data_IF_013380347666
#
_entry.id   IF_013380347666
#
_cell.length_a   1.000
_cell.length_b   1.000
_cell.length_c   1.000
_cell.angle_alpha   90.00
_cell.angle_beta   90.00
_cell.angle_gamma   90.00
#
_symmetry.space_group_name_H-M   'P 1'
#
loop_
_entity.id
_entity.type
_entity.pdbx_description
1 polymer ?
#
# COMPACT_ATOMS: atom_id res chain seq x y z
N UNK A 1 1.35 -2.29 -9.97
CA UNK A 1 1.73 -0.49 -10.55
C UNK A 1 3.46 -1.33 -11.44
N UNK A 2 3.34 -0.51 -12.69
CA UNK A 2 5.05 -0.33 -12.84
C UNK A 2 5.45 0.77 -12.64
N UNK A 3 6.47 0.59 -12.40
CA UNK A 3 7.61 1.43 -11.82
C UNK A 3 8.49 2.61 -12.67
N UNK A 4 7.59 3.52 -12.92
CA UNK A 4 7.97 4.46 -14.30
C UNK A 4 9.50 4.92 -13.89
N UNK A 5 10.52 5.09 -14.99
CA UNK A 5 11.48 5.84 -14.36
C UNK A 5 11.36 6.81 -15.13
N UNK A 6 12.26 7.60 -14.48
CA UNK A 6 12.39 9.34 -15.58
C UNK A 6 13.11 9.00 -16.40
N UNK A 7 11.79 9.50 -17.88
CA UNK A 7 12.49 9.27 -18.82
C UNK A 7 12.45 10.80 -19.89
N UNK A 8 13.65 11.95 -19.40
CA UNK A 8 12.59 12.82 -20.60
C UNK A 8 12.61 12.98 -21.25
N UNK A 9 12.34 12.44 -22.49
CA UNK A 9 12.44 12.30 -23.76
C UNK A 9 10.89 12.05 -23.67
N UNK A 10 10.46 11.29 -23.28
CA UNK A 10 9.46 10.67 -23.10
C UNK A 10 8.10 11.56 -22.37
N UNK A 11 8.46 12.29 -21.27
CA UNK A 11 8.03 13.23 -20.51
C UNK A 11 7.47 14.73 -21.63
N UNK A 12 9.11 15.07 -22.40
CA UNK A 12 8.23 15.91 -23.37
C UNK A 12 7.90 16.21 -24.56
N UNK A 13 7.84 14.52 -24.95
CA UNK A 13 7.06 13.98 -25.84
C UNK A 13 5.81 13.95 -25.81
N UNK A 14 5.18 13.09 -24.55
CA UNK A 14 4.25 12.55 -24.08
C UNK A 14 3.40 13.01 -23.16
N UNK A 15 3.73 13.01 -22.29
CA UNK A 15 3.55 13.71 -20.87
C UNK A 15 3.29 15.30 -20.61
N UNK A 16 3.80 16.04 -21.36
CA UNK A 16 3.61 17.58 -21.18
C UNK A 16 2.87 18.21 -22.14
N UNK A 17 2.10 18.63 -21.39
CA UNK A 17 0.78 19.10 -22.24
C UNK A 17 1.07 20.47 -22.59
N UNK A 18 1.57 21.32 -23.13
CA UNK A 18 1.52 22.94 -23.57
C UNK A 18 0.41 23.52 -23.49
N UNK A 19 0.71 24.12 -22.40
CA UNK A 19 -0.45 25.11 -22.12
C UNK A 19 -0.29 26.60 -22.40
N UNK A 20 -1.05 27.52 -22.45
CA UNK A 20 -0.99 28.89 -22.92
C UNK A 20 -0.15 29.97 -21.90
N UNK A 21 0.39 29.23 -20.76
CA UNK A 21 0.97 29.29 -19.72
C UNK A 21 2.84 29.54 -20.32
N UNK A 22 2.60 28.11 -20.83
CA UNK A 22 4.07 28.18 -21.84
C UNK A 22 4.38 28.81 -22.82
N UNK A 23 3.68 29.06 -23.86
CA UNK A 23 3.58 29.52 -24.80
C UNK A 23 3.93 30.96 -24.43
N UNK A 24 3.70 32.09 -23.07
CA UNK A 24 3.40 32.92 -22.58
C UNK A 24 5.05 33.57 -22.03
N UNK A 25 5.40 32.02 -21.49
CA UNK A 25 6.33 32.57 -20.95
C UNK A 25 7.73 32.06 -21.88
N UNK A 26 7.71 31.97 -22.99
CA UNK A 26 8.76 31.36 -24.48
C UNK A 26 8.54 32.81 -25.06
N UNK A 27 7.57 33.24 -25.42
CA UNK A 27 6.86 34.29 -26.47
C UNK A 27 6.53 33.51 -27.73
N UNK A 28 6.32 34.39 -28.67
CA UNK A 28 5.86 33.86 -29.44
C UNK A 28 6.47 33.44 -30.54
N UNK A 29 7.73 32.97 -30.54
CA UNK A 29 8.75 32.07 -31.57
C UNK A 29 8.71 30.81 -31.85
N UNK A 30 7.61 30.26 -31.67
CA UNK A 30 6.95 28.90 -31.82
C UNK A 30 5.65 28.96 -32.08
N UNK A 31 5.73 28.02 -33.22
CA UNK A 31 4.31 27.55 -33.98
C UNK A 31 3.70 26.33 -33.40
N UNK A 32 4.37 25.58 -33.48
CA UNK A 32 3.90 24.74 -32.87
C UNK A 32 3.77 23.97 -31.72
N UNK A 33 3.23 23.12 -30.80
CA UNK A 33 3.72 22.41 -29.79
C UNK A 33 4.73 21.56 -29.79
N UNK A 34 5.07 20.77 -30.78
CA UNK A 34 5.96 20.28 -30.77
C UNK A 34 7.29 21.12 -30.71
N UNK A 35 7.34 21.84 -31.61
CA UNK A 35 8.29 22.92 -31.67
C UNK A 35 8.78 23.40 -30.12
N UNK A 36 7.86 23.55 -29.26
CA UNK A 36 7.91 24.09 -28.12
C UNK A 36 8.37 23.01 -27.21
N UNK A 37 8.11 21.16 -27.43
CA UNK A 37 8.72 20.21 -26.80
C UNK A 37 9.80 19.81 -27.07
N UNK A 38 10.63 20.70 -28.24
CA UNK A 38 11.83 19.96 -28.97
C UNK A 38 12.80 21.39 -28.08
N UNK A 39 11.96 22.80 -28.22
CA UNK A 39 13.12 23.70 -27.15
C UNK A 39 13.47 23.36 -25.77
N UNK A 40 12.25 22.77 -24.85
CA UNK A 40 12.23 23.02 -23.83
C UNK A 40 13.24 21.87 -23.33
N UNK A 41 13.42 20.42 -24.48
CA UNK A 41 14.03 19.08 -24.32
C UNK A 41 15.39 19.56 -24.07
N UNK A 42 16.10 21.11 -24.85
CA UNK A 42 17.16 21.14 -24.84
C UNK A 42 18.12 22.09 -23.78
N UNK A 43 16.43 22.73 -23.24
CA UNK A 43 16.90 24.02 -21.96
C UNK A 43 17.65 22.78 -20.83
N UNK A 44 18.18 23.63 -20.16
CA UNK A 44 19.29 23.50 -18.54
C UNK A 44 18.07 23.23 -17.47
N UNK A 45 18.83 22.66 -16.66
CA UNK A 45 17.57 22.55 -15.12
C UNK A 45 17.01 24.02 -14.72
N UNK A 46 17.90 25.04 -14.89
CA UNK A 46 17.40 26.70 -13.90
C UNK A 46 16.65 26.89 -14.82
N UNK A 47 16.35 26.59 -16.49
CA UNK A 47 15.68 27.32 -17.39
C UNK A 47 14.48 26.70 -17.57
N UNK A 48 14.35 25.28 -16.65
CA UNK A 48 12.92 24.55 -16.98
C UNK A 48 12.38 24.68 -15.89
N UNK A 49 13.41 25.25 -14.67
CA UNK A 49 12.49 25.71 -13.34
C UNK A 49 11.74 27.12 -13.66
N UNK A 50 12.06 27.32 -14.54
CA UNK A 50 11.22 28.70 -14.54
C UNK A 50 9.86 28.77 -15.70
N UNK A 51 9.94 27.93 -16.06
CA UNK A 51 9.49 27.45 -17.32
C UNK A 51 8.06 26.52 -16.72
N UNK A 52 8.13 25.27 -16.41
CA UNK A 52 7.81 24.58 -15.70
C UNK A 52 7.02 24.55 -14.21
N UNK A 53 5.50 23.91 -14.99
CA UNK A 53 5.27 23.89 -12.99
C UNK A 53 5.53 23.26 -12.28
N UNK A 54 5.97 23.33 -10.67
CA UNK A 54 6.22 22.33 -9.62
C UNK A 54 5.68 20.74 -10.04
N UNK A 55 4.73 20.46 -10.48
CA UNK A 55 4.41 19.06 -10.90
C UNK A 55 5.12 18.56 -12.25
N UNK A 56 5.02 19.42 -13.20
CA UNK A 56 5.96 19.08 -14.37
C UNK A 56 7.06 18.53 -13.95
N UNK A 57 8.07 19.44 -13.29
CA UNK A 57 8.94 19.67 -12.52
C UNK A 57 9.28 18.22 -11.74
N UNK A 58 8.78 17.36 -11.45
CA UNK A 58 8.14 16.37 -10.20
C UNK A 58 7.93 15.12 -11.51
N UNK A 59 7.22 15.20 -12.71
CA UNK A 59 7.15 14.58 -13.70
C UNK A 59 8.33 14.25 -14.18
N UNK A 60 8.97 15.34 -14.56
CA UNK A 60 10.21 15.10 -15.46
C UNK A 60 11.54 14.39 -14.60
N UNK A 61 11.54 14.85 -13.29
CA UNK A 61 12.58 14.34 -12.26
C UNK A 61 12.30 12.86 -11.95
N UNK A 62 11.16 12.03 -11.32
CA UNK A 62 10.87 11.01 -11.15
C UNK A 62 9.79 10.30 -11.77
N UNK A 63 9.29 10.65 -12.71
CA UNK A 63 8.53 10.01 -13.90
C UNK A 63 7.02 10.32 -13.51
N UNK A 64 6.64 10.76 -15.00
CA UNK A 64 5.35 11.64 -15.07
C UNK A 64 4.18 9.94 -14.38
N UNK A 65 3.28 10.58 -13.70
CA UNK A 65 2.17 9.56 -13.26
C UNK A 65 0.88 10.57 -13.12
N UNK A 66 -0.33 9.53 -13.37
CA UNK A 66 -1.65 10.00 -13.22
C UNK A 66 -1.75 10.57 -11.39
N UNK A 67 -2.33 11.42 -11.22
CA UNK A 67 -3.21 11.29 -9.81
C UNK A 67 -4.74 11.50 -9.84
N UNK A 68 -5.26 11.41 -8.64
CA UNK A 68 -6.74 10.95 -8.19
C UNK A 68 -7.55 12.78 -8.72
N UNK A 69 -6.80 13.62 -8.96
CA UNK A 69 -6.93 15.02 -8.72
C UNK A 69 -7.04 15.85 -10.34
N UNK A 70 -6.54 14.78 -11.21
CA UNK A 70 -5.94 14.87 -12.76
C UNK A 70 -7.75 15.20 -13.46
N UNK A 71 -8.57 15.68 -12.76
CA UNK A 71 -10.44 15.55 -13.31
C UNK A 71 -10.57 15.87 -14.66
N UNK A 72 -9.47 16.69 -15.13
CA UNK A 72 -9.61 17.19 -16.60
C UNK A 72 -9.07 15.61 -17.56
N UNK A 73 -8.72 14.90 -16.93
CA UNK A 73 -8.73 13.49 -17.75
C UNK A 73 -10.03 12.52 -17.70
N UNK A 74 -10.56 12.39 -19.06
CA UNK A 74 -11.74 11.73 -18.35
C UNK A 74 -11.60 10.51 -17.58
N UNK A 75 -10.66 9.31 -17.98
CA UNK A 75 -10.64 7.90 -17.09
C UNK A 75 -10.24 8.69 -15.52
N UNK A 76 -10.11 9.67 -14.85
CA UNK A 76 -9.89 9.55 -13.89
C UNK A 76 -11.11 10.56 -13.39
N UNK A 77 -11.72 11.36 -13.84
CA UNK A 77 -12.66 12.07 -13.56
C UNK A 77 -13.64 10.61 -12.99
N UNK A 78 -14.02 9.94 -13.78
CA UNK A 78 -15.06 9.02 -13.91
C UNK A 78 -14.62 7.62 -13.30
N UNK A 79 -13.64 7.70 -12.44
CA UNK A 79 -13.16 6.61 -11.24
C UNK A 79 -14.38 6.85 -10.73
N UNK A 80 -15.12 7.80 -9.82
CA UNK A 80 -15.75 7.50 -9.02
C UNK A 80 -17.12 6.59 -9.33
N UNK A 81 -17.48 7.03 -10.91
CA UNK A 81 -18.46 5.66 -11.37
C UNK A 81 -18.46 4.75 -11.32
N UNK A 82 -17.33 4.20 -11.90
CA UNK A 82 -16.73 3.49 -12.52
C UNK A 82 -16.15 2.37 -11.41
N UNK A 83 -15.16 2.46 -10.36
CA UNK A 83 -14.96 2.04 -9.81
C UNK A 83 -15.62 1.11 -8.71
N UNK A 84 -16.91 1.54 -7.61
CA UNK A 84 -18.28 0.44 -7.06
C UNK A 84 -18.22 -1.04 -7.87
N UNK A 85 -18.27 -0.88 -9.12
CA UNK A 85 -18.93 -1.66 -10.15
C UNK A 85 -17.78 -3.17 -10.13
N UNK A 86 -16.67 -2.38 -10.83
CA UNK A 86 -14.95 -2.71 -10.79
C UNK A 86 -15.16 -3.60 -9.56
N UNK A 87 -15.06 -3.28 -8.42
CA UNK A 87 -14.80 -3.93 -7.01
C UNK A 87 -16.03 -4.68 -6.91
N UNK A 88 -17.18 -4.43 -6.86
CA UNK A 88 -17.96 -5.50 -6.59
C UNK A 88 -17.90 -6.62 -7.77
N UNK A 89 -17.33 -6.67 -8.64
CA UNK A 89 -17.48 -7.90 -9.64
C UNK A 89 -16.19 -8.38 -9.13
N UNK A 90 -15.31 -7.99 -8.98
CA UNK A 90 -14.19 -8.70 -8.51
C UNK A 90 -14.47 -9.28 -7.27
N UNK A 91 -15.75 -8.89 -6.54
CA UNK A 91 -16.01 -9.46 -5.15
C UNK A 91 -17.01 -10.76 -5.31
N UNK A 92 -17.36 -10.55 -6.51
CA UNK A 92 -18.49 -11.96 -6.75
C UNK A 92 -17.44 -12.86 -7.38
N UNK A 93 -16.40 -12.81 -8.38
CA UNK A 93 -15.86 -13.62 -8.64
C UNK A 93 -14.89 -14.32 -7.83
N UNK A 94 -14.70 -13.49 -6.37
CA UNK A 94 -13.91 -14.57 -5.64
C UNK A 94 -14.93 -15.29 -4.69
N UNK A 95 -15.99 -14.85 -4.66
CA UNK A 95 -17.50 -15.58 -4.32
C UNK A 95 -17.53 -17.12 -5.18
N UNK A 96 -17.55 -16.59 -6.31
CA UNK A 96 -18.00 -17.52 -7.30
C UNK A 96 -16.33 -18.98 -7.56
N UNK A 97 -14.83 -18.27 -7.16
CA UNK A 97 -14.36 -18.98 -6.37
C UNK A 97 -14.27 -19.78 -5.75
N UNK A 98 -15.10 -19.98 -4.74
CA UNK A 98 -15.10 -20.63 -3.16
C UNK A 98 -14.51 -19.94 -2.21
N UNK A 99 -13.94 -18.75 -2.50
CA UNK A 99 -13.50 -17.75 -1.36
C UNK A 99 -14.60 -17.94 -0.02
N UNK A 100 -14.30 -17.54 0.96
CA UNK A 100 -15.17 -17.20 2.30
C UNK A 100 -15.30 -15.43 2.42
N UNK A 101 -14.28 -14.55 1.89
CA UNK A 101 -14.41 -13.45 1.75
C UNK A 101 -13.33 -12.71 1.31
N UNK A 102 -13.19 -11.30 1.20
CA UNK A 102 -12.59 -10.56 0.48
C UNK A 102 -11.86 -9.33 1.45
N UNK A 103 -10.73 -8.69 1.22
CA UNK A 103 -10.39 -7.71 1.87
C UNK A 103 -10.35 -6.87 0.95
N UNK A 104 -10.81 -5.54 1.16
CA UNK A 104 -10.90 -4.27 -0.12
C UNK A 104 -9.29 -3.46 0.45
N UNK A 105 -8.81 -3.36 -0.70
CA UNK A 105 -7.39 -2.85 -0.66
C UNK A 105 -7.30 -1.15 -0.91
N UNK A 106 -7.14 -0.40 0.17
CA UNK A 106 -7.45 0.91 0.67
C UNK A 106 -5.75 1.61 0.73
N UNK A 107 -4.95 0.48 1.20
CA UNK A 107 -3.42 1.48 1.98
C UNK A 107 -2.96 1.33 0.01
N UNK A 108 -1.35 1.89 0.55
CA UNK A 108 -0.18 2.22 0.14
C UNK A 108 -0.45 2.73 -1.21
N UNK A 109 -0.58 3.51 -1.25
CA UNK A 109 -1.02 4.66 -2.68
C UNK A 109 -0.96 3.99 -3.80
N UNK A 110 -2.35 3.27 -3.85
CA UNK A 110 -2.79 2.84 -4.58
C UNK A 110 -4.28 3.55 -4.84
N UNK A 111 -4.80 3.14 -5.93
CA UNK A 111 -6.18 4.02 -6.48
C UNK A 111 -7.17 4.67 -4.72
N UNK A 112 -7.47 3.13 -4.63
CA UNK A 112 -8.50 3.76 -3.08
C UNK A 112 -7.74 4.94 -1.95
N UNK A 113 -6.59 4.32 -1.47
CA UNK A 113 -5.54 5.19 -0.92
C UNK A 113 -5.60 6.60 -1.28
N UNK A 114 -5.13 6.84 -2.61
CA UNK A 114 -5.32 8.22 -3.23
C UNK A 114 -6.31 9.13 -2.72
N UNK A 115 -7.87 8.28 -2.70
CA UNK A 115 -9.11 8.55 -2.60
C UNK A 115 -9.01 9.29 -0.78
N UNK A 116 -8.77 8.58 -0.16
CA UNK A 116 -8.68 8.98 1.11
C UNK A 116 -7.57 9.91 1.66
N UNK A 117 -6.43 10.16 0.53
CA UNK A 117 -5.08 11.10 0.80
C UNK A 117 -5.17 12.05 1.35
N UNK A 118 -4.89 12.92 2.33
CA UNK A 118 -5.06 14.21 2.38
C UNK A 118 -4.77 15.14 1.41
N UNK A 119 -3.64 14.63 0.38
CA UNK A 119 -3.44 15.40 -0.83
C UNK A 119 -4.86 15.15 -2.13
N UNK A 120 -5.71 14.24 -2.01
CA UNK A 120 -6.76 14.19 -3.05
C UNK A 120 -7.58 15.76 -2.46
N UNK A 121 -7.30 16.71 -3.30
CA UNK A 121 -7.92 17.99 -3.50
C UNK A 121 -9.50 17.77 -4.27
N UNK A 122 -9.60 17.14 -4.94
CA UNK A 122 -10.83 16.99 -5.96
C UNK A 122 -11.89 17.86 -5.72
N UNK A 123 -12.60 18.50 -6.16
CA UNK A 123 -13.87 19.84 -5.88
C UNK A 123 -15.31 18.97 -6.64
N UNK A 124 -14.97 17.90 -6.66
CA UNK A 124 -16.34 17.06 -7.48
C UNK A 124 -17.21 16.30 -6.16
N UNK A 125 -16.57 16.38 -5.03
CA UNK A 125 -17.08 15.81 -3.81
C UNK A 125 -16.86 14.70 -3.29
N UNK A 126 -15.73 14.11 -4.35
CA UNK A 126 -14.79 13.20 -3.84
C UNK A 126 -13.19 13.46 -3.05
N UNK A 127 -13.32 14.63 -2.79
CA UNK A 127 -11.83 14.83 -2.37
C UNK A 127 -12.16 16.29 -1.18
N UNK A 128 -11.01 16.97 -0.85
CA UNK A 128 -10.74 17.72 -0.32
C UNK A 128 -11.28 17.61 1.13
N UNK A 129 -12.18 17.49 2.03
CA UNK A 129 -13.00 17.46 3.48
C UNK A 129 -12.79 15.49 4.10
N UNK A 130 -13.28 14.98 4.95
CA UNK A 130 -12.84 13.93 5.60
C UNK A 130 -13.92 12.96 4.43
N UNK A 131 -15.08 13.80 4.61
CA UNK A 131 -16.60 13.27 4.32
C UNK A 131 -16.49 13.12 2.73
N UNK A 132 -15.92 13.83 2.31
CA UNK A 132 -15.11 13.82 0.52
C UNK A 132 -14.58 12.81 0.22
N UNK A 133 -13.51 12.51 1.32
CA UNK A 133 -12.15 11.84 0.80
C UNK A 133 -13.06 10.15 1.39
N UNK A 134 -13.72 10.12 2.19
CA UNK A 134 -13.99 7.96 2.64
C UNK A 134 -15.31 8.20 1.52
N UNK A 135 -16.15 8.86 0.70
CA UNK A 135 -16.97 8.87 0.15
C UNK A 135 -17.04 7.37 -0.58
N UNK A 136 -15.87 7.56 -1.98
CA UNK A 136 -15.99 6.33 -2.86
C UNK A 136 -15.73 5.29 -2.02
N UNK A 137 -14.70 5.36 -0.81
CA UNK A 137 -14.22 4.16 -0.28
C UNK A 137 -15.69 3.60 0.47
N UNK A 138 -16.58 4.27 0.92
CA UNK A 138 -18.13 3.89 1.39
C UNK A 138 -18.80 3.27 0.20
N UNK A 139 -18.72 3.56 -1.12
CA UNK A 139 -19.72 3.53 -1.82
C UNK A 139 -19.28 2.40 -2.68
N UNK A 140 -17.97 1.88 -2.93
CA UNK A 140 -17.32 0.87 -2.91
C UNK A 140 -17.89 -0.31 -1.83
N UNK A 141 -17.69 -0.15 -0.81
CA UNK A 141 -18.40 -1.02 0.66
C UNK A 141 -19.43 -0.85 0.10
N UNK A 142 -20.71 -0.59 0.28
CA UNK A 142 -21.92 -0.61 -0.12
C UNK A 142 -22.34 -1.48 -1.16
N UNK A 143 -21.93 -1.15 -2.47
CA UNK A 143 -22.03 -1.70 -3.64
C UNK A 143 -21.38 -3.34 -3.62
N UNK A 144 -20.06 -3.63 -2.93
CA UNK A 144 -19.56 -4.78 -2.70
C UNK A 144 -20.93 -5.54 -1.89
N UNK A 145 -21.06 -4.81 -0.96
CA UNK A 145 -22.35 -6.57 0.37
C UNK A 145 -23.50 -6.50 -0.53
N UNK A 146 -23.70 -5.47 -1.66
CA UNK A 146 -25.15 -5.29 -2.11
C UNK A 146 -25.00 -6.48 -3.39
N UNK A 147 -23.69 -6.80 -3.94
CA UNK A 147 -23.55 -7.48 -4.95
C UNK A 147 -23.25 -8.95 -3.95
N UNK A 148 -22.66 -8.94 -2.90
CA UNK A 148 -22.18 -10.34 -2.41
C UNK A 148 -23.09 -10.76 -1.41
N UNK A 149 -23.50 -10.28 -0.61
CA UNK A 149 -24.84 -10.34 0.25
C UNK A 149 -24.13 -10.24 1.42
N UNK A 150 -24.70 -10.63 2.59
CA UNK A 150 -24.28 -10.52 3.90
C UNK A 150 -23.65 -11.94 4.63
N UNK A 151 -23.91 -12.77 3.79
CA UNK A 151 -22.71 -14.16 4.66
C UNK A 151 -21.37 -14.51 3.72
N UNK A 152 -20.96 -13.38 3.14
CA UNK A 152 -19.50 -13.35 2.14
C UNK A 152 -18.96 -12.58 3.34
N UNK A 153 -17.91 -12.77 3.79
CA UNK A 153 -16.66 -11.69 4.39
C UNK A 153 -16.18 -10.99 3.73
N UNK A 154 -16.50 -9.36 4.31
CA UNK A 154 -16.21 -8.30 3.82
C UNK A 154 -14.99 -7.07 4.78
N UNK A 155 -13.69 -7.18 4.15
CA UNK A 155 -13.29 -6.09 5.27
C UNK A 155 -12.60 -5.07 4.45
N UNK A 156 -11.99 -4.25 4.87
CA UNK A 156 -10.70 -3.42 4.14
C UNK A 156 -9.25 -3.30 4.93
N UNK A 157 -8.46 -3.17 4.48
CA UNK A 157 -7.29 -2.54 4.57
C UNK A 157 -6.90 -1.29 4.46
N UNK A 158 -6.50 -0.20 5.58
CA UNK A 158 -6.26 1.50 5.14
C UNK A 158 -5.03 1.73 6.31
N UNK A 159 -4.42 2.78 5.74
CA UNK A 159 -3.53 3.50 6.74
C UNK A 159 -3.79 4.24 7.71
N UNK A 160 -3.19 4.15 8.78
CA UNK A 160 -3.52 4.67 9.71
C UNK A 160 -2.66 5.96 9.81
N UNK A 161 -2.01 6.32 8.69
CA UNK A 161 -0.91 7.26 8.35
C UNK A 161 -0.19 7.68 7.10
N UNK A 162 -0.24 8.19 6.05
CA UNK A 162 0.68 8.28 5.05
C UNK A 162 2.19 8.13 5.20
N UNK A 163 2.41 8.77 6.21
CA UNK A 163 3.80 9.54 6.38
C UNK A 163 4.88 9.87 5.56
N UNK A 164 3.43 11.17 5.18
CA UNK A 164 4.35 12.09 3.63
C UNK A 164 4.00 13.16 4.18
N UNK A 165 4.18 14.48 3.69
CA UNK A 165 4.16 15.67 3.72
C UNK A 165 2.94 15.99 3.59
N UNK A 166 2.38 16.63 3.99
CA UNK A 166 0.91 16.72 3.59
C UNK A 166 -0.15 15.60 3.50
N UNK A 167 0.39 14.67 3.62
CA UNK A 167 -0.41 13.52 3.75
C UNK A 167 -1.27 13.26 4.84
N UNK A 168 -2.58 11.98 4.88
CA UNK A 168 -3.37 11.89 6.01
C UNK A 168 -2.79 11.45 7.04
N UNK A 169 -3.42 12.04 7.85
CA UNK A 169 -2.55 12.09 9.29
C UNK A 169 -3.35 10.44 10.54
N UNK A 170 -2.78 10.22 11.86
CA UNK A 170 -4.13 9.31 12.53
C UNK A 170 -5.30 9.92 12.72
N UNK A 171 -5.27 11.34 12.68
CA UNK A 171 -6.23 11.56 13.14
C UNK A 171 -7.88 11.81 11.98
N UNK A 172 -7.48 11.91 10.72
CA UNK A 172 -7.76 11.34 9.87
C UNK A 172 -8.32 9.67 9.64
N UNK A 173 -7.48 9.21 10.08
CA UNK A 173 -8.05 7.33 9.64
C UNK A 173 -8.63 6.95 10.82
N UNK A 174 -8.38 7.57 12.54
CA UNK A 174 -9.67 7.67 13.46
C UNK A 174 -10.75 7.79 12.95
N UNK A 175 -11.17 8.95 12.06
CA UNK A 175 -12.54 9.28 11.56
C UNK A 175 -12.76 8.02 10.56
N UNK A 176 -12.16 7.93 9.30
CA UNK A 176 -12.09 6.84 8.47
C UNK A 176 -12.48 5.40 8.81
N UNK A 177 -12.06 4.86 9.90
CA UNK A 177 -11.51 3.78 10.44
C UNK A 177 -13.27 3.50 11.33
N UNK A 178 -14.24 4.97 11.95
CA UNK A 178 -15.13 4.87 12.82
C UNK A 178 -16.46 4.84 11.39
N UNK A 179 -15.97 5.77 10.25
CA UNK A 179 -17.02 5.35 9.02
C UNK A 179 -16.88 3.88 8.34
N UNK A 180 -16.06 3.28 8.74
CA UNK A 180 -15.60 1.94 7.83
C UNK A 180 -16.35 0.77 8.71
N UNK A 181 -16.39 0.77 9.98
CA UNK A 181 -17.03 0.20 11.01
C UNK A 181 -18.24 0.42 10.92
N UNK A 182 -19.24 1.54 11.11
CA UNK A 182 -20.65 1.89 10.39
C UNK A 182 -21.07 1.45 9.17
N UNK A 183 -20.02 1.49 8.29
CA UNK A 183 -20.72 0.62 7.03
C UNK A 183 -21.16 -0.59 6.96
N UNK A 184 -20.57 -1.30 7.99
CA UNK A 184 -20.80 -2.93 7.94
C UNK A 184 -19.64 -3.84 7.84
N UNK A 185 -18.36 -3.31 7.87
CA UNK A 185 -17.49 -3.91 7.32
C UNK A 185 -17.32 -5.06 8.13
N UNK A 186 -17.00 -6.07 8.04
CA UNK A 186 -16.56 -7.87 9.04
C UNK A 186 -15.60 -7.28 10.21
N UNK A 187 -14.08 -7.09 9.13
CA UNK A 187 -12.87 -6.58 10.03
C UNK A 187 -12.63 -5.44 9.33
N UNK A 188 -11.45 -4.75 9.54
CA UNK A 188 -10.77 -3.91 9.22
C UNK A 188 -9.25 -4.11 9.55
N UNK A 189 -8.04 -4.13 8.89
CA UNK A 189 -6.92 -4.26 8.70
C UNK A 189 -6.28 -3.14 8.72
N UNK A 190 -5.57 -2.85 9.74
CA UNK A 190 -4.56 -1.29 9.94
C UNK A 190 -3.38 -1.63 9.31
N UNK A 191 -2.72 -0.61 8.58
CA UNK A 191 -1.26 -0.53 7.64
C UNK A 191 -1.10 0.91 8.48
N UNK A 192 0.11 1.22 7.63
CA UNK A 192 0.97 2.71 8.26
C UNK A 192 1.84 2.60 6.75
N UNK A 193 1.97 4.09 6.40
CA UNK A 193 2.98 4.33 5.45
C UNK A 193 2.33 3.97 4.36
N UNK A 194 3.06 5.04 2.72
CA UNK A 194 2.34 4.17 1.73
C UNK A 194 3.89 4.12 0.61
N UNK A 195 3.58 3.33 -0.74
CA UNK A 195 4.64 3.39 -1.57
C UNK A 195 4.17 4.03 -3.00
N UNK A 196 5.00 5.12 -3.50
CA UNK A 196 5.52 5.70 -4.08
C UNK A 196 5.77 5.09 -5.47
N UNK A 197 5.83 6.06 -6.58
CA UNK A 197 6.50 5.41 -7.78
C UNK A 197 7.84 5.60 -7.78
N UNK A 198 8.32 6.51 -7.70
CA UNK A 198 9.71 6.76 -7.42
C UNK A 198 10.61 6.51 -5.99
N UNK A 199 10.06 5.69 -5.09
CA UNK A 199 10.66 5.35 -4.05
C UNK A 199 11.84 4.38 -4.40
N UNK A 200 12.77 4.27 -3.30
CA UNK A 200 13.99 3.86 -3.37
C UNK A 200 13.71 2.11 -3.07
N UNK A 201 14.52 1.65 -3.80
CA UNK A 201 14.04 -0.29 -3.25
C UNK A 201 15.33 -0.32 -2.57
N UNK A 202 14.22 -1.03 -1.17
CA UNK A 202 15.57 -1.27 0.11
C UNK A 202 16.63 -2.52 -0.87
N UNK A 203 17.54 -2.69 -0.65
CA UNK A 203 18.24 -4.06 -1.04
C UNK A 203 18.11 -4.98 0.02
N UNK A 204 17.97 -5.77 0.01
CA UNK A 204 18.00 -7.43 0.70
C UNK A 204 19.06 -6.92 1.70
N UNK A 205 18.51 -7.22 2.69
CA UNK A 205 18.64 -7.56 4.56
C UNK A 205 18.66 -5.71 4.93
N UNK A 206 18.27 -4.40 4.32
CA UNK A 206 17.68 -3.60 4.69
C UNK A 206 16.05 -3.73 5.17
N UNK A 207 15.76 -2.58 6.05
CA UNK A 207 14.30 -2.77 6.29
C UNK A 207 13.27 -2.77 5.34
N UNK A 208 12.24 -2.86 4.93
CA UNK A 208 11.91 -2.54 3.14
C UNK A 208 10.72 -1.66 3.61
N UNK A 209 10.23 -1.12 4.36
CA UNK A 209 9.25 -0.23 4.95
C UNK A 209 9.02 1.40 5.38
N UNK A 210 8.71 1.65 5.39
CA UNK A 210 7.94 1.61 3.87
C UNK A 210 9.03 2.16 2.62
N UNK A 211 8.20 1.50 1.55
CA UNK A 211 8.50 2.76 0.14
C UNK A 211 8.69 3.90 0.90
N UNK A 212 10.08 4.44 -0.10
CA UNK A 212 10.41 5.51 0.32
C UNK A 212 9.96 7.07 -0.90
N UNK A 213 9.77 8.03 -0.70
CA UNK A 213 9.72 9.02 -1.38
C UNK A 213 11.00 9.64 -2.22
N UNK A 214 10.90 10.74 -2.79
CA UNK A 214 11.91 11.05 -3.35
C UNK A 214 13.34 11.96 -2.13
N UNK A 215 13.06 11.72 -0.95
CA UNK A 215 14.31 11.98 0.02
C UNK A 215 14.61 10.57 0.48
N UNK A 216 13.80 9.26 0.21
CA UNK A 216 13.98 8.28 0.88
C UNK A 216 13.30 8.07 2.55
N UNK A 217 12.99 9.16 3.33
CA UNK A 217 12.51 8.39 4.07
C UNK A 217 11.30 9.34 4.75
N UNK A 218 10.12 9.89 3.45
CA UNK A 218 9.16 10.35 4.12
C UNK A 218 7.94 9.13 4.34
N UNK A 219 8.44 8.22 3.66
CA UNK A 219 7.17 7.10 4.04
C UNK A 219 7.29 6.77 5.67
N UNK A 220 8.26 6.48 6.03
CA UNK A 220 8.51 5.84 7.60
C UNK A 220 9.85 6.44 7.96
N UNK A 221 10.00 7.63 8.14
CA UNK A 221 11.28 8.39 8.20
C UNK A 221 12.34 7.57 9.70
N UNK A 222 11.14 7.17 10.54
CA UNK A 222 11.69 6.98 12.14
C UNK A 222 12.06 5.15 12.26
N UNK A 223 11.16 4.90 11.43
CA UNK A 223 11.04 3.20 11.61
C UNK A 223 12.02 1.96 11.77
N UNK A 224 13.09 2.76 10.97
CA UNK A 224 13.90 1.55 10.24
C UNK A 224 15.17 1.53 11.17
N UNK A 225 15.17 2.26 11.59
CA UNK A 225 16.50 2.25 12.38
C UNK A 225 16.67 2.92 13.94
N UNK A 226 15.55 2.94 14.65
CA UNK A 226 15.12 3.36 15.82
C UNK A 226 15.47 1.94 16.74
N UNK A 227 16.11 1.98 18.22
CA UNK A 227 15.97 0.88 19.12
C UNK A 227 15.33 0.20 19.01
N UNK A 228 13.81 0.20 18.79
CA UNK A 228 12.81 -0.67 18.61
C UNK A 228 13.06 -2.41 18.01
N UNK A 229 13.47 -1.40 16.63
CA UNK A 229 13.69 -2.32 15.88
C UNK A 229 12.55 -2.27 14.63
N UNK A 230 12.13 -3.48 13.93
CA UNK A 230 10.88 -4.15 13.35
C UNK A 230 9.58 -4.22 13.69
N UNK A 231 9.58 -4.00 15.20
CA UNK A 231 8.74 -4.70 16.13
C UNK A 231 7.53 -3.79 16.41
N UNK A 232 6.32 -3.88 16.12
CA UNK A 232 4.93 -3.67 16.64
C UNK A 232 4.81 -2.13 16.31
N UNK A 233 5.07 -1.24 15.47
CA UNK A 233 5.21 -0.33 14.83
C UNK A 233 4.14 0.25 14.40
N UNK A 234 3.21 -0.31 14.50
CA UNK A 234 1.79 0.27 13.76
C UNK A 234 0.69 -0.37 14.88
N UNK A 235 1.23 -0.41 16.08
CA UNK A 235 0.54 -0.89 17.57
C UNK A 235 -0.13 0.27 17.83
N UNK A 236 0.53 1.13 18.46
CA UNK A 236 0.01 2.00 18.83
C UNK A 236 -1.56 2.99 17.93
N UNK A 237 -1.08 3.05 17.08
CA UNK A 237 -2.08 3.90 15.76
C UNK A 237 -3.39 3.37 15.60
N UNK A 238 -3.03 1.94 15.65
CA UNK A 238 -4.22 0.78 15.51
C UNK A 238 -4.89 0.67 16.45
N UNK A 239 -4.36 0.48 17.71
CA UNK A 239 -5.38 0.59 19.53
C UNK A 239 -6.16 1.99 19.45
N UNK A 240 -5.26 3.14 19.19
CA UNK A 240 -6.32 4.26 19.09
C UNK A 240 -7.36 4.49 18.11
N UNK A 241 -7.58 3.67 16.93
CA UNK A 241 -8.50 3.94 16.08
C UNK A 241 -9.65 2.24 16.37
N UNK A 242 -8.95 1.29 17.20
CA UNK A 242 -10.02 0.05 17.82
C UNK A 242 -10.54 0.88 18.74
N UNK A 243 -10.15 2.17 19.81
CA UNK A 243 -10.56 2.68 20.92
C UNK A 243 -11.49 3.20 19.96
N UNK A 244 -11.40 4.02 19.10
CA UNK A 244 -12.01 5.38 18.76
C UNK A 244 -13.68 4.43 18.26
N UNK A 245 -13.67 3.08 17.16
CA UNK A 245 -14.69 2.25 16.59
C UNK A 245 -15.48 1.82 18.14
N UNK A 246 -14.58 1.26 19.07
CA UNK A 246 -15.14 1.10 20.42
C UNK A 246 -16.18 1.95 20.73
N UNK A 247 -15.78 3.33 21.24
CA UNK A 247 -16.52 4.50 21.66
C UNK A 247 -17.45 5.24 20.73
N UNK A 248 -17.63 5.03 19.66
CA UNK A 248 -18.54 4.80 18.74
C UNK A 248 -19.84 4.12 18.79
N UNK A 249 -19.27 2.80 19.31
CA UNK A 249 -20.52 1.31 19.40
C UNK A 249 -20.38 0.57 18.43
N UNK A 250 -19.78 1.01 17.81
CA UNK A 250 -19.14 -0.97 17.21
C UNK A 250 -18.12 -1.84 18.05
N UNK A 251 -18.79 -3.41 17.31
CA UNK A 251 -17.84 -4.08 17.64
C UNK A 251 -16.78 -4.97 16.49
N UNK A 252 -16.77 -4.17 15.70
CA UNK A 252 -16.00 -4.74 14.09
C UNK A 252 -14.75 -5.20 14.82
N UNK A 253 -14.23 -6.15 14.26
CA UNK A 253 -12.31 -6.71 14.34
C UNK A 253 -11.63 -6.29 13.68
N UNK A 254 -10.35 -5.83 14.69
CA UNK A 254 -9.63 -4.85 13.86
C UNK A 254 -7.98 -5.64 14.08
N UNK A 255 -7.43 -6.27 12.78
CA UNK A 255 -6.49 -6.87 12.79
C UNK A 255 -5.35 -5.93 12.56
N UNK A 256 -4.80 -6.20 14.16
CA UNK A 256 -3.07 -5.65 14.42
C UNK A 256 -2.23 -5.80 13.53
N UNK A 257 -1.49 -5.79 13.01
CA UNK A 257 -0.09 -5.77 11.94
C UNK A 257 0.92 -4.67 11.97
N UNK A 258 1.93 -5.58 11.55
CA UNK A 258 3.20 -4.80 11.27
C UNK A 258 4.31 -5.41 12.30
N UNK A 259 5.50 -6.05 12.20
CA UNK A 259 6.26 -6.67 13.29
C UNK A 259 5.88 -7.65 14.02
N UNK A 260 4.98 -8.23 14.15
CA UNK A 260 4.25 -8.92 15.23
C UNK A 260 4.77 -10.53 14.59
N UNK A 261 5.69 -10.99 15.56
CA UNK A 261 6.67 -12.61 15.27
C UNK A 261 6.39 -13.07 17.06
N UNK A 262 6.07 -14.49 16.71
CA UNK A 262 6.30 -15.00 18.48
C UNK A 262 4.70 -14.58 19.12
N UNK A 263 4.88 -15.60 19.45
CA UNK A 263 3.36 -15.87 20.71
C UNK A 263 3.29 -14.80 21.88
N UNK A 264 4.59 -14.58 22.24
CA UNK A 264 4.27 -13.14 23.84
C UNK A 264 3.66 -12.31 23.48
N UNK A 265 4.62 -11.83 22.18
CA UNK A 265 3.78 -10.03 21.43
C UNK A 265 2.63 -10.29 20.92
N UNK A 266 1.91 -11.74 20.35
CA UNK A 266 0.70 -11.79 20.02
C UNK A 266 -0.35 -12.15 20.97
N UNK A 267 0.11 -12.56 21.64
CA UNK A 267 -0.63 -12.70 23.35
C UNK A 267 -1.26 -11.50 24.18
N UNK A 268 0.41 -10.40 24.09
CA UNK A 268 -0.02 -9.22 24.72
C UNK A 268 -1.18 -8.44 23.70
N UNK A 269 -0.71 -8.61 22.81
CA UNK A 269 -1.41 -7.20 21.91
C UNK A 269 -2.84 -7.87 21.93
N UNK A 270 -3.56 -9.29 21.94
CA UNK A 270 -4.59 -9.51 22.00
C UNK A 270 -5.41 -9.18 23.45
N UNK A 271 -4.66 -9.35 24.41
CA UNK A 271 -5.00 -8.96 25.86
C UNK A 271 -4.79 -7.95 26.17
N UNK A 272 -4.28 -6.77 25.33
CA UNK A 272 -4.31 -5.14 25.84
C UNK A 272 -5.09 -4.22 25.04
N UNK A 273 -5.89 -5.12 24.31
CA UNK A 273 -6.69 -4.81 23.36
C UNK A 273 -6.22 -3.64 22.46
N UNK A 274 -5.17 -4.11 21.59
CA UNK A 274 -4.77 -3.60 20.73
C UNK A 274 -5.28 -3.66 19.11
N UNK A 275 -5.68 -4.73 19.47
CA UNK A 275 -6.63 -5.56 18.29
C UNK A 275 -6.98 -6.92 18.87
N UNK A 276 -8.01 -7.35 17.84
CA UNK A 276 -9.06 -8.45 18.30
C UNK A 276 -8.31 -9.63 17.20
N UNK A 277 -7.70 -9.66 16.26
CA UNK A 277 -7.12 -10.85 15.44
C UNK A 277 -5.35 -9.83 14.62
N UNK A 278 -4.69 -11.09 14.95
CA UNK A 278 -3.32 -10.65 14.88
C UNK A 278 -3.04 -11.36 12.66
N UNK A 279 -2.10 -10.10 12.54
CA UNK A 279 -1.93 -10.46 11.09
C UNK A 279 -0.03 -10.01 11.40
N UNK A 280 0.50 -11.40 10.15
CA UNK A 280 1.79 -11.38 10.39
C UNK A 280 2.08 -12.13 8.88
N UNK A 281 2.66 -11.09 8.01
CA UNK A 281 3.27 -11.72 6.99
C UNK A 281 4.41 -12.34 6.87
N UNK A 282 5.58 -11.39 7.24
CA UNK A 282 7.01 -12.46 6.95
C UNK A 282 6.74 -13.51 7.88
N UNK A 283 6.08 -13.58 9.01
CA UNK A 283 6.34 -14.08 10.00
C UNK A 283 5.80 -15.94 9.63
N UNK A 284 4.83 -15.52 8.98
CA UNK A 284 4.18 -16.61 8.16
C UNK A 284 5.00 -17.37 7.19
N UNK A 285 5.67 -16.05 6.09
CA UNK A 285 6.68 -17.01 5.65
C UNK A 285 8.01 -17.89 6.42
N UNK A 286 8.52 -17.28 7.21
CA UNK A 286 9.71 -17.51 8.08
C UNK A 286 9.05 -19.28 8.61
N UNK A 287 8.16 -19.47 9.13
CA UNK A 287 7.02 -20.63 9.49
C UNK A 287 5.75 -20.67 9.80
N UNK A 288 5.07 -21.17 8.15
CA UNK A 288 3.79 -21.39 7.69
C UNK A 288 2.91 -21.91 8.83
N UNK A 289 3.93 -22.68 9.61
CA UNK A 289 2.83 -23.63 10.60
C UNK A 289 2.88 -23.39 12.13
N UNK A 290 3.60 -21.76 12.22
CA UNK A 290 3.71 -20.71 14.01
C UNK A 290 2.38 -20.89 14.48
N UNK A 291 1.18 -20.76 13.84
CA UNK A 291 -0.08 -20.50 14.45
C UNK A 291 -0.52 -22.07 15.08
N UNK A 292 -0.72 -22.96 14.21
CA UNK A 292 -0.42 -24.30 14.47
C UNK A 292 0.43 -25.19 15.46
N UNK A 293 1.61 -24.30 15.51
CA UNK A 293 2.73 -24.51 16.59
C UNK A 293 1.80 -24.13 18.15
N UNK A 294 1.88 -22.96 18.26
CA UNK A 294 0.95 -22.60 19.15
C UNK A 294 -0.13 -23.00 19.70
N UNK A 295 -0.98 -23.31 18.95
CA UNK A 295 -2.27 -24.24 19.25
C UNK A 295 -1.53 -25.29 19.89
N UNK A 296 -0.85 -26.37 19.65
CA UNK A 296 -0.10 -27.45 20.28
C UNK A 296 0.73 -27.40 21.69
N UNK A 297 1.09 -25.90 22.03
CA UNK A 297 2.22 -25.92 22.75
C UNK A 297 2.99 -25.88 22.34
N UNK A 298 3.41 -25.95 21.13
CA UNK A 298 4.75 -26.16 20.60
C UNK A 298 5.55 -24.63 20.55
N UNK A 299 5.52 -24.15 21.07
CA UNK A 299 5.89 -22.15 20.74
C UNK A 299 7.31 -22.71 20.37
N UNK A 300 7.97 -22.79 20.90
CA UNK A 300 9.63 -23.64 20.96
C UNK A 300 10.07 -23.58 19.67
N UNK A 301 9.49 -24.35 19.07
CA UNK A 301 9.49 -24.43 17.70
C UNK A 301 9.17 -23.82 16.93
N UNK A 302 9.08 -22.49 16.78
CA UNK A 302 8.29 -21.71 15.69
C UNK A 302 9.92 -20.97 15.28
N UNK A 303 10.00 -21.07 14.35
CA UNK A 303 11.09 -20.36 13.21
C UNK A 303 10.68 -18.96 12.94
N UNK A 304 11.35 -18.18 14.35
CA UNK A 304 11.29 -16.49 14.32
C UNK A 304 11.78 -16.04 13.11
N UNK A 305 11.00 -15.16 12.49
CA UNK A 305 11.60 -14.21 11.21
C UNK A 305 12.84 -13.17 12.06
N UNK A 306 13.80 -12.81 11.03
CA UNK A 306 15.12 -12.28 11.03
C UNK A 306 14.43 -10.95 10.29
N UNK A 307 13.27 -10.97 10.43
CA UNK A 307 13.18 -9.46 9.05
C UNK A 307 14.91 -8.82 8.33
N UNK A 308 14.90 -10.02 8.03
CA UNK A 308 16.26 -9.58 6.87
C UNK A 308 15.74 -9.34 5.54
N UNK A 309 14.40 -8.89 5.55
CA UNK A 309 14.09 -8.28 4.00
C UNK A 309 14.22 -9.09 3.00
N UNK A 310 14.85 -10.72 2.96
CA UNK A 310 15.31 -11.19 1.78
C UNK A 310 14.31 -11.30 0.58
N UNK A 311 13.10 -12.24 1.35
CA UNK A 311 11.77 -12.16 1.07
C UNK A 311 11.02 -10.86 0.38
N UNK A 312 11.26 -9.82 0.48
CA UNK A 312 11.12 -8.48 -0.36
C UNK A 312 12.09 -8.48 -1.07
N UNK A 313 13.30 -8.32 -1.08
CA UNK A 313 14.14 -8.20 -2.10
C UNK A 313 13.95 -9.28 -3.41
N UNK A 314 13.18 -10.44 -2.92
CA UNK A 314 13.17 -11.35 -4.14
C UNK A 314 11.62 -10.74 -4.94
N UNK A 315 10.87 -10.28 -4.24
CA UNK A 315 9.32 -10.10 -4.88
C UNK A 315 9.79 -8.61 -5.77
N UNK A 316 10.41 -7.65 -5.29
CA UNK A 316 11.08 -6.55 -5.66
C UNK A 316 11.89 -7.04 -7.11
N UNK A 317 11.96 -7.99 -7.25
CA UNK A 317 13.30 -8.49 -8.35
C UNK A 317 12.16 -9.85 -9.49
N UNK A 318 11.16 -9.53 -9.30
CA UNK A 318 10.08 -10.64 -9.95
C UNK A 318 10.45 -11.98 -9.78
N UNK A 319 10.98 -12.37 -8.54
CA UNK A 319 11.39 -13.52 -8.57
C UNK A 319 10.46 -14.69 -7.34
N UNK A 320 10.21 -15.85 -7.23
CA UNK A 320 9.64 -17.15 -6.47
C UNK A 320 10.04 -16.45 -5.35
N UNK A 321 9.15 -15.88 -4.45
CA UNK A 321 9.59 -15.35 -2.80
C UNK A 321 9.39 -16.73 -2.23
N UNK A 322 10.45 -16.59 -1.38
CA UNK A 322 11.17 -17.84 0.16
C UNK A 322 11.76 -16.96 0.87
N UNK A 323 11.71 -17.67 1.99
CA UNK A 323 12.45 -17.73 2.98
C UNK A 323 13.71 -17.83 3.16
N UNK A 324 14.87 -16.98 3.48
CA UNK A 324 15.93 -17.63 3.70
C UNK A 324 16.65 -18.55 4.84
N UNK A 325 15.63 -18.35 6.08
CA UNK A 325 15.80 -19.33 6.77
C UNK A 325 15.56 -20.84 6.63
N UNK A 326 14.74 -21.34 5.52
CA UNK A 326 14.83 -22.52 5.12
C UNK A 326 14.96 -22.98 3.54
N UNK A 327 14.88 -21.58 2.67
CA UNK A 327 14.89 -21.94 1.51
C UNK A 327 16.28 -22.98 0.50
N UNK A 328 17.21 -23.01 1.40
CA UNK A 328 18.44 -23.75 1.57
C UNK A 328 18.59 -25.25 2.06
N UNK A 329 17.35 -25.59 2.78
CA UNK A 329 17.18 -26.38 3.68
C UNK A 329 17.01 -27.90 2.49
N UNK A 330 17.62 -28.98 2.74
CA UNK A 330 16.63 -30.30 2.25
C UNK A 330 16.87 -30.42 0.49
N UNK A 331 17.63 -29.73 0.05
CA UNK A 331 18.06 -29.82 -1.75
C UNK A 331 17.78 -30.68 -2.35
N UNK A 332 18.66 -31.55 -1.12
CA UNK A 332 18.47 -33.30 -2.14
C UNK A 332 17.47 -33.98 -1.75
N UNK A 333 16.53 -34.21 -0.68
CA UNK A 333 15.73 -34.57 -0.40
C UNK A 333 14.76 -34.97 -1.46
N UNK A 334 14.05 -35.98 -1.64
CA UNK A 334 13.02 -36.24 -2.55
C UNK A 334 11.79 -35.54 -2.66
N UNK A 335 11.21 -35.03 -3.83
CA UNK A 335 10.17 -34.65 -3.91
C UNK A 335 9.95 -33.15 -3.57
N UNK A 336 10.82 -32.19 -3.07
CA UNK A 336 11.10 -31.04 -2.75
C UNK A 336 11.07 -30.57 -3.92
N UNK A 337 10.03 -29.26 -4.29
CA UNK A 337 9.49 -28.08 -5.55
C UNK A 337 10.93 -27.39 -5.49
N UNK A 338 11.51 -27.50 -6.51
CA UNK A 338 12.75 -26.01 -6.79
C UNK A 338 12.37 -25.40 -7.54
N UNK A 339 12.74 -24.29 -7.28
CA UNK A 339 13.36 -22.72 -8.07
C UNK A 339 14.94 -22.50 -8.20
N UNK A 340 14.68 -21.24 -8.92
CA UNK A 340 15.98 -20.42 -9.24
C UNK A 340 16.99 -21.47 -9.28
N UNK A 341 17.15 -22.44 -10.40
CA UNK A 341 17.92 -23.24 -11.47
C UNK A 341 18.29 -24.73 -10.14
N UNK A 342 17.07 -24.84 -9.32
CA UNK A 342 17.48 -25.82 -8.30
C UNK A 342 18.74 -25.48 -7.09
N UNK A 343 18.93 -24.05 -6.83
CA UNK A 343 19.27 -23.43 -5.84
C UNK A 343 18.64 -23.09 -4.97
N UNK A 344 17.50 -23.00 -4.89
CA UNK A 344 15.90 -22.83 -3.54
C UNK A 344 15.14 -24.18 -3.86
N UNK A 345 14.49 -24.26 -2.58
CA UNK A 345 13.42 -25.05 -2.37
C UNK A 345 12.22 -23.53 -2.45
N UNK A 346 10.95 -24.13 -3.23
CA UNK A 346 9.71 -23.38 -3.40
C UNK A 346 8.65 -23.03 -2.15
N UNK A 347 9.12 -23.69 -1.00
CA UNK A 347 7.70 -23.59 0.00
C UNK A 347 9.08 -24.70 1.23
N UNK A 348 8.80 -24.06 2.73
CA UNK A 348 9.20 -24.41 3.71
C UNK A 348 9.08 -26.20 3.74
N UNK A 349 10.27 -26.71 4.83
CA UNK A 349 10.14 -27.75 4.91
C UNK A 349 8.83 -28.56 5.69
N UNK A 350 7.83 -29.11 5.51
CA UNK A 350 6.89 -29.99 6.14
C UNK A 350 7.36 -29.90 8.07
N UNK A 351 5.95 -29.35 8.25
CA UNK A 351 6.51 -29.67 9.81
C UNK A 351 5.66 -31.04 10.29
N UNK A 352 6.14 -31.60 11.19
CA UNK A 352 5.51 -32.83 11.57
C UNK A 352 5.39 -32.62 13.18
N UNK A 353 4.16 -32.90 13.52
CA UNK A 353 3.60 -33.36 14.59
C UNK A 353 4.25 -34.45 15.53
#
# INVERSE_FOLDING_TARGET
MMKRRPDPTKFFQRFLHITEEHRKKLGEEFSSDEEIRNHLQTLDPEALDKLLTERELEDLNFGARERVNDVDSQHIRDLPVVLPDLFADAACRAKEAGMDGVELHYAYAYTMASFLSALNTRSDGYGGSLEGRVRLPLEVISNVREKVGEDFVLGCRFLSEECITGGSSLKDAVYFGVEFAKAGLDFISISRGGKFDDAKQPKIGEAAYPYTGPSGYECMPSNISDKFGPFGRNIEPTKRIRSAIRAAGYETPIVVTGGIHGFELAEKLLNDGSGDIIGAARQSMADPDWFRKILLGRGGEIRLCTYSNYCEGLDQKHKVVTCKLWDKEGLGEPNVKMVNEGKRRATAPDWTE
#
